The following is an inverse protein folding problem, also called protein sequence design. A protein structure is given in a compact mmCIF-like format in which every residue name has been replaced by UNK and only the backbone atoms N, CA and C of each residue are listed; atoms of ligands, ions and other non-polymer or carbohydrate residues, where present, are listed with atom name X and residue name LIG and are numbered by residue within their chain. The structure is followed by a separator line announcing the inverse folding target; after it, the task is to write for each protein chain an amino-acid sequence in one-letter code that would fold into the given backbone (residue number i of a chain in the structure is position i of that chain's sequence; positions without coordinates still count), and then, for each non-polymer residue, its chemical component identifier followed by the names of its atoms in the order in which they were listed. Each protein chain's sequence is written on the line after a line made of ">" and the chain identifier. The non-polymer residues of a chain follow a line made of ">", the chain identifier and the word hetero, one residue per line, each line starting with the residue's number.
data_IF_484159846015
#
_entry.id   IF_484159846015
#
_cell.length_a   1.000
_cell.length_b   1.000
_cell.length_c   1.000
_cell.angle_alpha   90.00
_cell.angle_beta   90.00
_cell.angle_gamma   90.00
#
_symmetry.space_group_name_H-M   'P 1'
#
loop_
_entity.id
_entity.type
_entity.pdbx_description
1 polymer ?
#
# COMPACT_ATOMS: atom_id res chain seq x y z
N UNK A 1 13.19 6.45 -36.68
CA UNK A 1 12.16 5.52 -35.71
C UNK A 1 12.04 4.83 -34.44
N UNK A 2 12.49 5.56 -33.45
CA UNK A 2 13.20 4.54 -32.50
C UNK A 2 12.30 4.06 -31.69
N UNK A 3 11.89 2.61 -31.94
CA UNK A 3 10.58 1.97 -31.40
C UNK A 3 10.68 1.73 -29.77
N UNK A 4 10.94 3.04 -29.25
CA UNK A 4 10.66 2.54 -28.04
C UNK A 4 9.62 2.14 -27.33
N UNK A 5 9.16 0.90 -26.96
CA UNK A 5 8.04 -0.08 -26.36
C UNK A 5 7.16 1.13 -25.21
N UNK A 6 5.71 1.10 -25.32
CA UNK A 6 5.35 2.69 -24.65
C UNK A 6 5.71 2.35 -23.46
N UNK A 7 6.38 3.00 -22.50
CA UNK A 7 6.46 2.63 -21.13
C UNK A 7 5.30 2.77 -20.22
N UNK A 8 5.18 1.28 -19.49
CA UNK A 8 4.65 1.34 -18.83
C UNK A 8 4.64 2.39 -17.81
N UNK A 9 3.29 3.08 -17.21
CA UNK A 9 3.39 3.74 -16.06
C UNK A 9 3.59 3.28 -14.50
N UNK A 10 3.05 1.90 -14.62
CA UNK A 10 2.86 1.43 -13.51
C UNK A 10 4.41 0.70 -13.17
N UNK A 11 5.30 0.41 -14.16
CA UNK A 11 6.61 0.25 -13.86
C UNK A 11 7.47 1.06 -13.68
N UNK A 12 7.32 2.43 -13.95
CA UNK A 12 7.85 3.91 -14.05
C UNK A 12 7.10 3.74 -12.41
N UNK A 13 6.40 4.13 -11.71
CA UNK A 13 5.95 3.86 -11.06
C UNK A 13 6.24 3.31 -9.68
N UNK A 14 6.86 2.03 -9.56
CA UNK A 14 6.92 0.92 -8.73
C UNK A 14 9.13 1.74 -8.63
N UNK A 15 9.07 2.20 -9.90
CA UNK A 15 10.83 2.85 -10.06
C UNK A 15 10.92 3.81 -8.63
N UNK A 16 10.18 4.87 -9.06
CA UNK A 16 10.31 5.68 -8.24
C UNK A 16 10.26 5.79 -6.83
N UNK A 17 8.90 4.73 -6.54
CA UNK A 17 8.34 4.13 -5.26
C UNK A 17 9.79 3.81 -4.51
N UNK A 18 10.69 2.50 -5.33
CA UNK A 18 11.95 2.31 -4.85
C UNK A 18 12.83 2.90 -4.37
N UNK A 19 13.02 3.95 -5.49
CA UNK A 19 13.84 5.13 -4.86
C UNK A 19 13.21 6.29 -3.74
N UNK A 20 12.39 6.42 -3.07
CA UNK A 20 11.50 7.46 -2.69
C UNK A 20 11.09 8.77 -2.80
N UNK A 21 10.97 8.47 -4.63
CA UNK A 21 10.75 9.67 -5.50
C UNK A 21 8.90 9.05 -4.60
N UNK A 22 8.57 9.52 -3.82
CA UNK A 22 6.59 9.27 -3.80
C UNK A 22 6.13 10.19 -4.53
N UNK A 23 6.37 11.64 -4.56
CA UNK A 23 5.78 12.19 -5.75
C UNK A 23 5.41 11.64 -7.50
N UNK A 24 6.84 11.32 -7.48
CA UNK A 24 6.93 11.00 -9.40
C UNK A 24 5.82 9.16 -9.47
N UNK A 25 6.31 8.95 -7.94
CA UNK A 25 5.30 7.29 -7.69
C UNK A 25 3.95 7.99 -8.39
N UNK A 26 3.59 8.77 -7.37
CA UNK A 26 1.97 9.00 -7.39
C UNK A 26 1.71 9.32 -8.48
N UNK A 27 2.03 10.61 -9.45
CA UNK A 27 2.07 10.59 -10.82
C UNK A 27 2.01 9.45 -11.48
N UNK A 28 2.82 8.88 -11.86
CA UNK A 28 3.10 7.46 -12.91
C UNK A 28 1.69 6.43 -12.15
N UNK A 29 1.64 5.95 -10.97
CA UNK A 29 0.79 5.61 -10.49
C UNK A 29 -1.24 5.94 -10.88
N UNK A 30 -0.82 7.41 -10.90
CA UNK A 30 -1.97 8.38 -11.22
C UNK A 30 -2.42 8.08 -12.90
N UNK A 31 -1.48 7.85 -13.52
CA UNK A 31 -1.58 7.86 -15.05
C UNK A 31 -2.04 6.69 -15.25
N UNK A 32 -1.60 5.61 -14.53
CA UNK A 32 -2.04 4.09 -14.83
C UNK A 32 -2.99 4.00 -14.29
N UNK A 33 -3.60 4.72 -13.52
CA UNK A 33 -5.33 4.25 -13.28
C UNK A 33 -6.13 4.88 -14.13
N UNK A 34 -5.52 6.42 -14.62
CA UNK A 34 -6.15 6.97 -15.82
C UNK A 34 -6.36 6.11 -16.94
N UNK A 35 -5.42 5.83 -17.83
CA UNK A 35 -5.08 4.88 -18.34
C UNK A 35 -6.04 3.49 -18.22
N UNK A 36 -5.73 2.84 -17.24
CA UNK A 36 -6.51 1.58 -16.94
C UNK A 36 -6.80 1.29 -15.37
N UNK A 37 -8.58 2.50 -15.88
CA UNK A 37 -9.25 2.40 -14.17
C UNK A 37 -9.19 0.92 -13.53
N UNK A 38 -9.19 -0.17 -14.25
CA UNK A 38 -9.13 -1.90 -13.62
C UNK A 38 -8.28 -2.55 -13.24
N UNK A 39 -6.99 -1.48 -13.47
CA UNK A 39 -5.60 -2.41 -12.81
C UNK A 39 -5.52 -2.52 -11.22
N UNK A 40 -5.72 -3.12 -10.76
CA UNK A 40 -5.77 -3.27 -9.22
C UNK A 40 -4.58 -2.97 -8.76
N UNK A 41 -3.29 -3.44 -9.41
CA UNK A 41 -2.07 -3.19 -9.23
C UNK A 41 -1.62 -1.30 -9.12
N UNK A 42 -2.25 -1.33 -10.16
CA UNK A 42 -1.68 -0.22 -10.44
C UNK A 42 -2.61 1.21 -8.74
N UNK A 43 -3.93 0.76 -8.82
CA UNK A 43 -4.69 1.56 -7.79
C UNK A 43 -3.72 1.60 -6.23
N UNK A 44 -2.84 -0.09 -6.06
CA UNK A 44 -2.26 -0.38 -4.96
C UNK A 44 -0.76 0.79 -5.04
N UNK A 45 -0.83 0.64 -6.40
CA UNK A 45 0.59 1.62 -6.10
C UNK A 45 0.14 2.97 -5.85
N UNK A 46 -0.52 3.31 -6.13
CA UNK A 46 -1.15 4.93 -6.01
C UNK A 46 -1.24 5.01 -4.16
N UNK A 47 -1.93 4.13 -3.90
CA UNK A 47 -2.27 4.37 -2.36
C UNK A 47 -1.49 4.15 -1.65
N UNK A 48 -0.35 3.03 -1.92
CA UNK A 48 1.20 3.36 -1.06
C UNK A 48 1.94 4.51 -1.35
N UNK A 49 1.77 5.18 -2.61
CA UNK A 49 2.13 6.51 -2.47
C UNK A 49 1.79 7.55 -1.77
N UNK A 50 0.71 7.55 -2.10
CA UNK A 50 -0.52 8.44 -1.04
C UNK A 50 0.17 8.46 0.43
N UNK A 51 0.22 6.94 0.98
CA UNK A 51 0.53 6.66 2.48
C UNK A 51 2.29 7.31 2.71
N UNK A 52 3.17 7.27 1.62
CA UNK A 52 4.57 8.09 1.91
C UNK A 52 4.07 9.60 1.98
N UNK A 53 3.35 9.74 1.53
CA UNK A 53 3.46 11.31 1.06
C UNK A 53 2.17 12.32 2.47
N UNK A 54 2.11 10.79 3.34
CA UNK A 54 1.10 10.97 4.83
C UNK A 54 -0.47 11.88 4.25
N UNK A 55 -0.84 11.64 3.07
CA UNK A 55 -2.40 11.82 2.61
C UNK A 55 -2.81 10.68 2.51
N UNK A 56 -4.00 10.01 3.75
CA UNK A 56 -3.98 8.93 4.66
C UNK A 56 -5.74 8.87 3.78
N UNK A 57 -6.05 9.86 3.62
CA UNK A 57 -7.34 10.27 3.11
C UNK A 57 -7.59 9.47 1.59
N UNK A 58 -7.00 9.69 1.08
CA UNK A 58 -6.57 9.76 -0.63
C UNK A 58 -6.26 8.09 -0.65
N UNK A 59 -5.36 7.91 0.60
CA UNK A 59 -4.79 6.28 0.25
C UNK A 59 -5.87 5.32 0.56
N UNK A 60 -6.76 5.71 1.75
CA UNK A 60 -8.41 5.02 1.88
C UNK A 60 -8.94 4.01 0.72
N UNK A 61 -9.37 5.97 -0.29
CA UNK A 61 -10.00 5.66 -1.36
C UNK A 61 -9.68 4.74 -2.33
N UNK A 62 -8.10 4.41 -2.86
CA UNK A 62 -7.23 4.00 -3.70
C UNK A 62 -7.24 2.64 -2.88
N UNK A 63 -7.36 2.02 -1.80
CA UNK A 63 -7.29 0.81 -1.45
C UNK A 63 -8.53 0.33 -1.38
N UNK A 64 -9.72 0.92 -1.32
CA UNK A 64 -10.76 0.54 -1.31
C UNK A 64 -11.74 0.49 -2.73
N UNK A 65 -10.79 1.02 -3.41
CA UNK A 65 -10.80 0.66 -5.20
C UNK A 65 -10.19 -0.39 -5.83
N UNK A 66 -8.97 -0.82 -5.45
CA UNK A 66 -8.40 -2.16 -5.19
C UNK A 66 -8.79 -3.27 -4.82
N UNK A 67 -9.62 -3.39 -3.43
CA UNK A 67 -10.21 -4.13 -3.22
C UNK A 67 -11.65 -4.28 -3.70
N UNK A 68 -12.18 -3.56 -4.40
CA UNK A 68 -13.18 -3.39 -5.42
C UNK A 68 -13.19 -4.65 -6.45
N UNK A 69 -11.49 -4.16 -7.23
CA UNK A 69 -11.34 -4.71 -8.36
C UNK A 69 -10.34 -6.71 -8.40
N UNK A 70 -10.01 -6.24 -7.00
CA UNK A 70 -8.76 -7.82 -6.84
C UNK A 70 -9.21 -8.38 -5.67
N UNK A 71 -10.63 -7.68 -4.57
CA UNK A 71 -10.59 -8.52 -3.18
C UNK A 71 -9.66 -8.10 -2.39
N UNK A 72 -10.30 -8.38 -0.97
CA UNK A 72 -9.54 -8.36 0.29
C UNK A 72 -8.32 -9.60 -0.10
N UNK A 73 -7.56 -9.63 -0.70
CA UNK A 73 -6.12 -10.22 -1.17
C UNK A 73 -5.30 -9.85 -0.14
N UNK A 74 -4.30 -11.14 0.45
CA UNK A 74 -3.36 -10.92 1.60
C UNK A 74 -1.93 -9.41 1.39
N UNK A 75 -1.58 -9.22 -0.55
CA UNK A 75 -1.04 -7.99 -0.26
C UNK A 75 -1.73 -6.79 0.41
N UNK A 76 -3.14 -7.03 -0.86
CA UNK A 76 -3.94 -5.25 -0.19
C UNK A 76 -4.49 -5.59 0.86
N UNK A 77 -4.54 -6.25 1.65
CA UNK A 77 -4.92 -6.32 3.32
C UNK A 77 -3.34 -5.90 3.94
N UNK A 78 -2.31 -6.18 3.54
CA UNK A 78 -0.71 -5.94 3.78
C UNK A 78 -0.61 -4.99 3.96
N UNK A 79 -0.94 -4.28 3.02
CA UNK A 79 -0.52 -2.67 2.61
C UNK A 79 -1.43 -1.70 3.15
N UNK A 80 -2.68 -1.87 3.35
CA UNK A 80 -4.08 -1.51 3.73
C UNK A 80 -3.17 -1.15 5.44
N UNK A 81 -2.89 -2.29 5.88
CA UNK A 81 -3.10 -2.84 7.67
C UNK A 81 -1.33 -1.69 7.85
N UNK A 82 -0.19 -1.62 6.99
CA UNK A 82 0.74 -1.19 7.48
C UNK A 82 0.50 0.36 7.24
N UNK A 83 -0.03 0.49 6.10
CA UNK A 83 -1.22 2.32 6.33
C UNK A 83 -2.00 2.90 7.49
N UNK A 84 -2.47 1.95 8.21
CA UNK A 84 -3.24 2.08 9.21
C UNK A 84 -1.63 1.91 10.57
N UNK A 85 -0.52 1.43 9.99
CA UNK A 85 0.31 1.70 11.26
C UNK A 85 0.73 3.14 11.17
N UNK A 86 1.50 3.74 10.22
CA UNK A 86 2.10 4.64 9.58
C UNK A 86 1.35 5.88 10.41
N UNK A 87 0.19 5.89 10.22
CA UNK A 87 -1.04 6.58 11.11
C UNK A 87 -1.15 6.86 12.32
N UNK A 88 -0.71 5.57 13.24
CA UNK A 88 -0.67 5.30 13.95
C UNK A 88 -2.29 4.62 14.91
N UNK A 89 -2.50 4.34 14.11
CA UNK A 89 -4.38 3.76 14.19
C UNK A 89 -4.27 1.86 14.31
N UNK A 90 -3.68 1.65 15.23
CA UNK A 90 -2.82 0.33 15.93
C UNK A 90 -4.12 -0.86 15.73
N UNK A 91 -5.69 -0.37 16.11
CA UNK A 91 -6.57 -1.19 15.93
C UNK A 91 -6.77 -1.66 14.59
N UNK A 92 -7.02 -0.31 13.71
CA UNK A 92 -7.51 -1.02 12.15
C UNK A 92 -6.41 -1.63 11.15
N UNK A 93 -4.73 -1.48 11.94
CA UNK A 93 -3.82 -2.18 11.64
C UNK A 93 -4.31 -3.63 11.92
N UNK A 94 -3.86 -3.81 12.89
CA UNK A 94 -3.52 -5.45 13.28
C UNK A 94 -5.23 -5.95 13.22
N UNK A 95 -6.13 -5.48 12.46
CA UNK A 95 -7.53 -6.00 12.20
C UNK A 95 -7.33 -6.07 10.75
N UNK A 96 -6.40 -5.31 9.87
CA UNK A 96 -5.93 -5.79 8.44
C UNK A 96 -4.83 -6.93 8.18
N UNK A 97 -3.58 -6.15 9.40
CA UNK A 97 -2.74 -7.60 9.18
C UNK A 97 -3.03 -8.77 9.84
N UNK A 98 -4.22 -9.31 10.55
CA UNK A 98 -4.68 -10.56 11.08
C UNK A 98 -5.41 -11.22 10.00
N UNK A 99 -6.10 -10.12 9.14
CA UNK A 99 -6.81 -10.85 7.75
C UNK A 99 -6.02 -11.32 6.88
N UNK A 100 -4.83 -10.69 6.74
CA UNK A 100 -3.60 -10.86 5.81
C UNK A 100 -3.05 -12.45 6.12
N UNK A 101 -2.50 -12.21 7.21
CA UNK A 101 -2.01 -13.64 7.88
C UNK A 101 -2.81 -14.57 7.60
N UNK A 102 -4.41 -14.53 8.24
CA UNK A 102 -4.87 -15.29 7.85
C UNK A 102 -5.20 -16.19 6.66
N UNK A 103 -5.12 -15.69 5.29
CA UNK A 103 -4.64 -15.59 3.91
C UNK A 103 -3.36 -16.05 3.63
N UNK A 104 -2.16 -15.73 3.92
CA UNK A 104 -0.81 -16.28 3.82
C UNK A 104 -0.48 -16.10 4.84
N UNK A 105 0.34 -17.29 5.85
CA UNK A 105 1.06 -17.23 6.54
C UNK A 105 2.13 -17.41 6.26
N UNK A 106 2.39 -17.53 5.60
CA UNK A 106 4.01 -17.74 5.37
C UNK A 106 4.80 -16.25 4.62
N UNK A 107 4.03 -15.12 4.60
CA UNK A 107 4.68 -14.25 4.07
C UNK A 107 5.52 -13.24 5.11
N UNK A 108 6.98 -13.41 4.54
CA UNK A 108 7.62 -13.06 5.87
C UNK A 108 7.12 -10.76 5.90
N UNK A 109 6.43 -10.76 4.80
CA UNK A 109 6.78 -8.97 4.87
C UNK A 109 5.32 -8.88 6.09
N UNK A 110 4.24 -9.67 5.45
CA UNK A 110 3.58 -9.72 6.86
C UNK A 110 3.51 -9.99 7.92
N UNK A 111 5.09 -10.65 8.12
CA UNK A 111 5.36 -11.09 9.45
C UNK A 111 6.23 -9.82 10.16
N UNK A 112 7.06 -8.98 9.19
CA UNK A 112 7.47 -7.49 9.68
C UNK A 112 6.53 -6.96 10.10
N UNK A 113 5.42 -6.68 9.46
CA UNK A 113 4.38 -5.83 9.49
C UNK A 113 3.47 -5.83 10.77
N UNK A 114 3.37 -7.16 11.34
CA UNK A 114 3.19 -7.31 12.82
C UNK A 114 3.67 -7.38 13.70
N UNK A 115 5.18 -7.60 13.45
CA UNK A 115 6.27 -7.45 14.41
C UNK A 115 6.13 -5.81 14.78
N UNK A 116 6.29 -4.95 13.85
CA UNK A 116 6.28 -3.44 14.00
C UNK A 116 5.29 -3.05 14.73
N UNK A 117 3.78 -3.42 14.29
CA UNK A 117 2.71 -3.46 15.15
C UNK A 117 2.90 -3.73 16.31
N UNK A 118 3.41 -4.21 16.81
CA UNK A 118 3.63 -4.80 18.28
C UNK A 118 4.41 -4.31 19.17
N UNK A 119 4.98 -3.92 18.67
CA UNK A 119 6.35 -2.95 19.18
C UNK A 119 5.65 -1.60 19.07
N UNK A 120 5.22 -1.39 18.54
CA UNK A 120 4.05 0.03 18.50
C UNK A 120 3.27 0.09 19.46
N UNK A 121 2.49 -0.94 19.85
CA UNK A 121 1.61 -1.03 20.67
C UNK A 121 1.96 -1.08 22.54
N UNK A 122 3.04 -1.78 22.50
CA UNK A 122 4.00 -1.90 23.52
C UNK A 122 4.19 -0.40 24.36
N UNK A 123 5.24 0.11 23.64
CA UNK A 123 5.32 1.40 23.56
C UNK A 123 4.24 2.66 23.82
N UNK A 124 3.57 2.51 23.44
CA UNK A 124 2.39 3.02 23.75
C UNK A 124 1.58 2.48 24.86
N UNK A 125 1.65 1.62 25.45
CA UNK A 125 1.22 1.11 26.90
C UNK A 125 2.20 1.61 27.75
N UNK A 126 3.30 1.58 27.65
CA UNK A 126 4.73 2.22 28.99
C UNK A 126 4.73 3.60 28.82
N UNK A 127 4.10 4.85 28.07
CA UNK A 127 3.76 5.76 28.01
C UNK A 127 2.48 6.09 28.64
N UNK A 128 1.40 5.38 29.40
CA UNK A 128 0.57 5.43 30.01
C UNK A 128 0.45 5.44 31.99
#
# INVERSE_FOLDING_TARGET
>A
MTGASPVDPVSVGKRHFREGHFGLAEQSFRKAVELGPRDAEAWVGLAASYDRLRRFDLADRAYAQAIRLAGANPVILNNQGYSYLLRGDLVRARAKLAQARAKDAGNPVIAANLAALDESMKLGKDIR
#
